data_IF_014690151698
#
_entry.id   IF_014690151698
#
_cell.length_a   1.000
_cell.length_b   1.000
_cell.length_c   1.000
_cell.angle_alpha   90.00
_cell.angle_beta   90.00
_cell.angle_gamma   90.00
#
_symmetry.space_group_name_H-M   'P 1'
#
loop_
_entity.id
_entity.type
_entity.pdbx_description
1 polymer ?
#
# COMPACT_ATOMS: atom_id res chain seq x y z
N UNK A 1 -4.77 7.89 2.23
CA UNK A 1 -3.81 7.17 1.98
C UNK A 1 -2.56 8.04 1.35
N UNK A 2 -1.44 7.64 1.32
CA UNK A 2 -0.28 8.60 0.80
C UNK A 2 0.64 7.52 -0.25
N UNK A 3 1.14 8.15 -1.00
CA UNK A 3 2.01 7.39 -1.83
C UNK A 3 3.31 7.91 -1.21
N UNK A 4 4.40 7.47 -0.52
CA UNK A 4 5.51 7.69 -0.12
C UNK A 4 6.36 7.88 -1.35
N UNK A 5 6.53 6.61 -2.03
CA UNK A 5 7.87 7.04 -3.12
C UNK A 5 7.43 6.26 -4.35
N UNK A 6 8.22 6.38 -5.46
CA UNK A 6 7.92 5.55 -6.93
C UNK A 6 8.63 5.17 -7.35
N UNK A 7 9.31 3.53 -7.27
CA UNK A 7 10.03 3.14 -7.58
C UNK A 7 9.84 2.32 -9.30
N UNK A 8 10.74 2.47 -10.19
CA UNK A 8 10.64 1.73 -11.16
C UNK A 8 11.96 0.68 -11.22
N UNK A 9 11.12 -0.41 -11.60
CA UNK A 9 12.08 -1.70 -11.41
C UNK A 9 12.06 -2.17 -13.35
N UNK A 10 12.51 -3.08 -13.87
CA UNK A 10 12.81 -3.38 -14.84
C UNK A 10 11.79 -3.74 -15.72
N UNK A 11 10.57 -3.67 -15.61
CA UNK A 11 9.48 -3.72 -16.45
C UNK A 11 7.93 -3.50 -15.89
N UNK A 12 8.08 -2.95 -14.74
CA UNK A 12 6.74 -2.61 -13.98
C UNK A 12 7.31 -0.99 -12.97
N UNK A 13 6.02 -0.54 -12.43
CA UNK A 13 6.72 0.68 -11.44
C UNK A 13 5.96 0.43 -10.38
N UNK A 14 6.26 0.98 -9.34
CA UNK A 14 5.90 0.21 -8.17
C UNK A 14 5.27 1.81 -7.05
N UNK A 15 4.24 1.60 -6.62
CA UNK A 15 3.63 3.12 -5.93
C UNK A 15 3.87 2.44 -4.20
N UNK A 16 4.79 3.12 -3.76
CA UNK A 16 4.83 2.40 -2.26
C UNK A 16 3.98 3.61 -1.36
N UNK A 17 3.06 3.10 -0.69
CA UNK A 17 2.02 3.67 0.32
C UNK A 17 2.31 3.57 1.49
N UNK A 18 1.63 4.51 2.19
CA UNK A 18 2.11 4.68 3.99
C UNK A 18 0.96 3.66 4.68
N UNK A 19 0.72 2.68 4.05
CA UNK A 19 -0.27 1.27 4.71
C UNK A 19 0.41 0.21 4.63
N UNK A 20 0.20 -0.79 5.80
CA UNK A 20 0.41 -2.24 5.50
C UNK A 20 -0.83 -2.77 4.38
N UNK A 21 -1.65 -2.23 4.43
CA UNK A 21 -2.76 -3.00 3.32
C UNK A 21 -4.38 -2.39 3.13
N UNK A 22 -4.93 -2.84 2.33
CA UNK A 22 -6.59 -1.81 1.74
C UNK A 22 -7.63 -3.51 2.19
N UNK A 23 -8.69 -2.50 2.35
CA UNK A 23 -9.93 -3.70 2.54
C UNK A 23 -9.80 -3.74 1.14
N UNK A 24 -10.36 -5.19 0.56
CA UNK A 24 -10.50 -5.82 -1.11
C UNK A 24 -12.07 -4.60 -1.20
N UNK A 25 -12.87 -3.97 -1.23
CA UNK A 25 -14.01 -3.50 -1.71
C UNK A 25 -12.94 -1.97 -2.31
N UNK A 26 -11.98 -1.78 -1.39
CA UNK A 26 -11.30 -0.40 -1.91
C UNK A 26 -10.17 -1.28 -3.17
N UNK A 27 -9.94 -1.94 -2.78
CA UNK A 27 -9.09 -2.53 -4.18
C UNK A 27 -9.48 -2.59 -5.13
N UNK A 28 -10.89 -3.53 -5.08
CA UNK A 28 -11.43 -3.49 -6.06
C UNK A 28 -11.58 -2.69 -7.20
N UNK A 29 -12.78 -1.65 -6.37
CA UNK A 29 -12.70 -0.06 -6.67
C UNK A 29 -11.62 0.35 -7.60
N UNK A 30 -10.12 1.02 -6.64
CA UNK A 30 -9.35 1.32 -7.11
C UNK A 30 -8.69 0.61 -8.73
N UNK A 31 -8.49 -0.77 -8.48
CA UNK A 31 -8.00 -1.66 -9.55
C UNK A 31 -9.49 -1.25 -10.74
N UNK A 32 -10.72 -1.45 -10.70
CA UNK A 32 -11.46 -0.66 -11.92
C UNK A 32 -11.48 0.70 -12.35
N UNK A 33 -11.25 1.50 -11.42
CA UNK A 33 -10.88 2.72 -12.11
C UNK A 33 -9.67 2.98 -12.76
N UNK A 34 -8.63 2.21 -12.07
CA UNK A 34 -7.62 2.69 -12.49
C UNK A 34 -7.50 2.14 -13.99
N UNK A 35 -8.23 0.65 -14.05
CA UNK A 35 -7.88 0.14 -15.08
C UNK A 35 -8.74 0.53 -16.61
N UNK A 36 -9.83 1.36 -16.08
CA UNK A 36 -10.29 2.24 -17.04
C UNK A 36 -9.52 3.10 -17.25
N UNK A 37 -9.13 4.11 -16.39
CA UNK A 37 -8.19 5.85 -16.74
C UNK A 37 -6.98 5.22 -17.65
N UNK A 38 -6.14 3.92 -17.49
CA UNK A 38 -5.17 3.29 -18.32
C UNK A 38 -5.51 3.10 -19.11
N UNK A 39 -6.75 2.29 -19.86
CA UNK A 39 -6.73 2.21 -21.25
C UNK A 39 -7.35 3.58 -22.16
N UNK A 40 -8.14 4.64 -21.38
CA UNK A 40 -7.47 5.59 -21.91
C UNK A 40 -7.14 7.04 -22.65
N UNK A 41 -5.20 5.86 -21.45
CA UNK A 41 -3.86 6.56 -22.17
C UNK A 41 -3.63 5.77 -22.80
N UNK A 42 -3.94 4.43 -24.00
CA UNK A 42 -3.70 3.82 -24.77
C UNK A 42 -2.77 2.51 -23.70
N UNK A 43 -2.91 2.39 -22.57
CA UNK A 43 -1.90 1.31 -21.68
C UNK A 43 -3.01 0.34 -21.38
N UNK A 44 -2.48 -1.16 -22.31
CA UNK A 44 -3.43 -1.86 -21.91
C UNK A 44 -3.19 -3.18 -20.80
N UNK A 45 -1.69 -2.85 -20.18
CA UNK A 45 -1.63 -2.94 -18.90
C UNK A 45 -2.49 -2.90 -17.53
N UNK A 46 -2.48 -3.41 -16.43
CA UNK A 46 -3.27 -2.99 -15.39
C UNK A 46 -2.39 -2.49 -14.33
N UNK A 47 -3.11 -2.83 -13.09
CA UNK A 47 -2.54 -2.79 -11.57
C UNK A 47 -2.76 -3.98 -10.43
N UNK A 48 -1.74 -4.51 -9.64
CA UNK A 48 -2.19 -5.25 -8.94
C UNK A 48 -1.95 -4.83 -7.55
N UNK A 49 -2.23 -5.29 -6.21
CA UNK A 49 -1.86 -5.21 -5.11
C UNK A 49 -0.71 -5.99 -4.14
N UNK A 50 0.59 -5.61 -3.68
CA UNK A 50 1.42 -6.74 -3.10
C UNK A 50 1.19 -5.69 -1.78
N UNK A 51 1.04 -6.81 -0.57
CA UNK A 51 1.67 -6.66 0.74
C UNK A 51 2.75 -6.73 1.20
N UNK A 52 3.18 -6.07 2.33
CA UNK A 52 4.64 -6.11 2.82
C UNK A 52 4.94 -5.11 3.75
N UNK A 53 5.44 -4.76 4.65
CA UNK A 53 6.00 -3.64 5.56
C UNK A 53 5.48 -2.12 5.17
N UNK A 54 5.15 -2.44 3.53
CA UNK A 54 4.44 -0.86 2.96
C UNK A 54 3.63 -2.14 1.84
N UNK A 55 2.11 -1.44 1.47
CA UNK A 55 1.54 -2.13 0.78
C UNK A 55 1.88 -1.40 -0.22
N UNK A 56 2.17 -2.11 -1.86
CA UNK A 56 2.50 -1.49 -2.91
C UNK A 56 1.74 -1.75 -3.84
N UNK A 57 1.22 -0.63 -4.95
CA UNK A 57 0.64 -0.78 -6.29
C UNK A 57 1.12 -0.61 -7.03
N UNK A 58 1.33 -2.00 -7.89
CA UNK A 58 2.46 -2.19 -8.63
C UNK A 58 1.39 -1.66 -10.29
N UNK A 59 2.19 -0.89 -11.25
CA UNK A 59 1.74 -1.08 -12.17
C UNK A 59 2.55 -2.35 -13.19
N UNK A 60 1.72 -2.47 -14.25
CA UNK A 60 2.37 -3.10 -14.97
C UNK A 60 3.13 -2.57 -16.17
N UNK A 61 3.34 -1.54 -15.78
CA UNK A 61 4.57 -1.15 -16.95
C UNK A 61 5.36 -0.09 -16.77
N UNK A 62 6.17 0.17 -17.36
CA UNK A 62 6.82 1.69 -16.99
C UNK A 62 6.14 2.92 -18.70
N UNK A 63 5.27 3.56 -18.22
CA UNK A 63 5.00 4.71 -19.29
C UNK A 63 5.87 5.56 -19.19
N UNK A 64 5.47 6.62 -20.42
CA UNK A 64 6.39 7.64 -20.61
C UNK A 64 6.14 8.87 -19.85
N UNK A 65 6.81 9.41 -19.46
CA UNK A 65 7.01 10.62 -18.14
C UNK A 65 5.58 11.14 -18.01
N UNK A 66 5.46 11.74 -18.75
CA UNK A 66 3.52 12.69 -19.00
C UNK A 66 2.75 11.68 -18.38
N UNK A 67 2.37 10.47 -18.75
CA UNK A 67 1.67 9.35 -18.57
C UNK A 67 1.72 8.98 -17.31
N UNK A 68 2.97 9.13 -16.90
CA UNK A 68 3.43 8.69 -15.66
C UNK A 68 2.76 9.71 -14.65
N UNK A 69 3.04 10.69 -14.60
CA UNK A 69 2.83 12.02 -13.65
C UNK A 69 0.97 11.80 -13.77
N UNK A 70 0.26 11.71 -14.84
CA UNK A 70 -0.90 11.64 -15.05
C UNK A 70 -1.78 10.03 -13.83
N UNK A 71 -1.09 9.49 -14.06
CA UNK A 71 -1.32 7.73 -13.06
C UNK A 71 -0.74 8.34 -12.07
N UNK A 72 -0.14 9.02 -11.67
CA UNK A 72 0.75 9.60 -10.32
C UNK A 72 -0.69 9.99 -9.56
N UNK A 73 -1.15 11.25 -9.91
CA UNK A 73 -2.10 11.85 -9.70
C UNK A 73 -3.26 11.46 -9.50
N UNK A 74 -3.85 10.78 -10.45
CA UNK A 74 -5.06 9.78 -10.48
C UNK A 74 -5.36 8.90 -9.25
N UNK A 75 -3.92 7.68 -8.82
CA UNK A 75 -3.26 7.18 -8.02
C UNK A 75 -3.72 8.32 -6.90
N UNK A 76 -3.60 9.19 -6.62
CA UNK A 76 -3.31 10.13 -4.88
C UNK A 76 -5.34 10.37 -5.09
N UNK A 77 -5.47 10.60 -6.10
CA UNK A 77 -7.03 11.22 -5.77
C UNK A 77 -8.09 9.87 -5.13
N UNK A 78 -7.47 8.68 -5.87
CA UNK A 78 -8.34 7.24 -5.74
C UNK A 78 -8.29 7.07 -3.85
N UNK A 79 -6.77 7.28 -3.71
CA UNK A 79 -6.32 6.99 -2.18
C UNK A 79 -6.66 7.93 -1.48
N UNK A 80 -6.85 9.52 -1.38
CA UNK A 80 -7.01 10.49 -0.29
C UNK A 80 -8.16 9.83 0.71
N UNK A 81 -9.24 9.32 0.03
CA UNK A 81 -10.03 8.95 0.65
C UNK A 81 -10.05 7.67 2.01
N UNK A 82 -9.10 7.17 1.69
CA UNK A 82 -8.69 5.60 2.32
C UNK A 82 -8.17 6.10 3.31
N UNK A 83 -8.19 5.61 4.75
CA UNK A 83 -7.79 5.46 6.21
C UNK A 83 -6.59 4.22 5.93
N UNK A 84 -5.12 4.72 6.08
CA UNK A 84 -4.21 3.69 5.83
C UNK A 84 -4.40 3.09 7.29
N UNK A 85 -3.95 1.49 7.08
CA UNK A 85 -4.34 0.74 8.00
C UNK A 85 -2.76 0.72 8.94
N UNK A 86 -2.75 0.78 10.38
CA UNK A 86 -1.14 0.85 10.75
C UNK A 86 -0.21 -0.30 10.76
N UNK A 87 0.58 0.40 10.74
CA UNK A 87 1.54 -0.89 11.36
C UNK A 87 1.68 -1.48 12.51
N UNK A 88 0.70 -2.16 12.54
CA UNK A 88 0.59 -3.26 14.35
C UNK A 88 2.10 -3.62 14.27
N UNK A 89 3.29 -2.78 15.13
CA UNK A 89 4.45 -3.44 15.78
C UNK A 89 4.02 -3.82 16.62
N UNK A 90 3.94 -5.12 16.76
CA UNK A 90 3.90 -6.11 17.73
C UNK A 90 5.55 -5.98 18.41
N UNK A 91 4.95 -5.17 19.28
CA UNK A 91 5.95 -4.86 20.62
C UNK A 91 6.27 -6.25 20.92
N UNK A 92 7.08 -6.68 20.46
CA UNK A 92 7.47 -7.72 21.58
C UNK A 92 8.63 -7.38 22.59
N UNK A 93 7.83 -7.23 23.77
CA UNK A 93 9.25 -6.57 25.03
C UNK A 93 9.09 -8.11 25.22
N UNK A 94 11.26 -8.38 24.47
CA UNK A 94 11.96 -9.03 25.07
C UNK A 94 11.93 -8.22 26.32
N UNK A 95 11.39 -8.91 27.26
CA UNK A 95 11.66 -9.07 28.84
C UNK A 95 13.45 -9.69 28.99
N UNK A 96 14.30 -8.87 28.76
CA UNK A 96 15.48 -9.57 29.58
C UNK A 96 15.04 -9.89 30.98
N UNK A 97 15.32 -11.32 31.08
CA UNK A 97 14.91 -11.84 32.21
C UNK A 97 16.64 -11.49 33.35
N UNK A 98 16.53 -9.93 34.07
CA UNK A 98 17.22 -10.01 34.79
C UNK A 98 16.30 -10.36 36.24
N UNK A 99 16.29 -11.50 36.32
CA UNK A 99 15.42 -12.00 37.24
C UNK A 99 15.36 -11.18 38.59
N UNK A 100 14.16 -10.36 38.97
CA UNK A 100 13.51 -10.80 40.65
C UNK A 100 11.80 -10.48 40.27
N UNK A 101 11.10 -11.02 40.51
CA UNK A 101 9.84 -11.23 41.12
C UNK A 101 8.29 -10.27 40.61
N UNK A 102 7.66 -11.23 40.18
CA UNK A 102 5.94 -10.66 40.33
C UNK A 102 5.44 -9.60 39.71
N UNK A 103 4.48 -9.99 39.16
CA UNK A 103 3.00 -8.83 38.29
C UNK A 103 1.90 -9.84 37.87
N UNK A 104 0.92 -10.27 38.75
CA UNK A 104 0.18 -11.18 37.48
C UNK A 104 -1.09 -9.66 37.52
N UNK A 105 -1.53 -9.65 35.83
CA UNK A 105 -2.41 -8.61 35.73
C UNK A 105 -3.37 -9.86 34.81
N UNK A 106 -4.74 -9.71 35.07
CA UNK A 106 -5.54 -10.90 34.19
C UNK A 106 -5.82 -9.99 33.27
N UNK A 107 -6.10 -10.77 32.21
CA UNK A 107 -7.38 -10.34 31.18
C UNK A 107 -8.53 -11.11 31.37
N UNK A 108 -9.23 -10.65 31.44
CA UNK A 108 -10.88 -10.57 31.82
C UNK A 108 -11.48 -11.11 30.58
N UNK A 109 -12.33 -11.83 30.43
CA UNK A 109 -13.57 -12.22 28.98
C UNK A 109 -13.84 -11.45 27.95
#
# INVERSE_FOLDING_TARGET
MKILERVEVWIHTHFVTDSKGMDLKDRERIKLEMEGFLRSLGIVFGIHFKEGDNLRIVLECIPEPRKMELIHQKLMELLEPIKPKALTKRIIIEERENGKNKGICQSNP
#
